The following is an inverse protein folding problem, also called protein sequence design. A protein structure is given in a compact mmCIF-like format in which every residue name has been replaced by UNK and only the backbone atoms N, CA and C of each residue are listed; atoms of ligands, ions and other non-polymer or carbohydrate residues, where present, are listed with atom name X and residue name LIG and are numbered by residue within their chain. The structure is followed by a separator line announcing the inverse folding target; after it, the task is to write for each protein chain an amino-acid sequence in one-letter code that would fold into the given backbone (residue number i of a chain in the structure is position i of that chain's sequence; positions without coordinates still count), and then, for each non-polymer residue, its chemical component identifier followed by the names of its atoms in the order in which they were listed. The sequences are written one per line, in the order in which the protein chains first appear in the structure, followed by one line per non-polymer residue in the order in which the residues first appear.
data_IF_667243632686
#
_entry.id   IF_667243632686
#
_cell.length_a   1.000
_cell.length_b   1.000
_cell.length_c   1.000
_cell.angle_alpha   90.00
_cell.angle_beta   90.00
_cell.angle_gamma   90.00
#
_symmetry.space_group_name_H-M   'P 1'
#
loop_
_entity.id
_entity.type
_entity.pdbx_description
1 polymer ?
#
# COMPACT_ATOMS: atom_id res chain seq x y z
N UNK A 1 18.57 -10.26 -30.17
CA UNK A 1 19.20 -8.68 -30.23
C UNK A 1 17.51 -8.28 -29.44
N UNK A 2 18.02 -8.03 -28.22
CA UNK A 2 16.86 -7.61 -27.42
C UNK A 2 16.75 -5.85 -27.48
N UNK A 3 15.77 -5.34 -27.72
CA UNK A 3 15.35 -3.94 -28.16
C UNK A 3 15.68 -3.43 -26.66
N UNK A 4 16.48 -1.98 -27.35
CA UNK A 4 17.05 -1.33 -26.39
C UNK A 4 15.99 -0.05 -25.27
N UNK A 5 14.74 -0.86 -25.38
CA UNK A 5 13.72 -0.65 -24.14
C UNK A 5 13.45 -0.70 -22.93
N UNK A 6 14.35 -1.97 -22.85
CA UNK A 6 14.85 -2.84 -22.00
C UNK A 6 16.07 -2.21 -20.75
N UNK A 7 15.41 -1.31 -20.06
CA UNK A 7 16.69 -0.84 -19.08
C UNK A 7 17.13 -1.72 -17.97
N UNK A 8 18.10 -2.05 -17.73
CA UNK A 8 18.34 -3.45 -16.87
C UNK A 8 18.18 -2.39 -15.26
N UNK A 9 18.13 -1.71 -14.84
CA UNK A 9 17.59 -0.86 -13.92
C UNK A 9 16.61 -1.52 -13.18
N UNK A 10 15.71 -1.82 -13.94
CA UNK A 10 13.97 -2.77 -13.08
C UNK A 10 14.05 -3.79 -13.25
N UNK A 11 15.47 -4.54 -13.21
CA UNK A 11 15.88 -5.95 -12.80
C UNK A 11 15.78 -6.15 -11.29
N UNK A 12 15.63 -4.82 -10.42
CA UNK A 12 16.16 -5.47 -8.46
C UNK A 12 15.11 -4.56 -7.86
N UNK A 13 13.95 -4.00 -8.83
CA UNK A 13 12.38 -3.99 -8.06
C UNK A 13 12.20 -5.32 -7.44
N UNK A 14 12.51 -6.44 -6.72
CA UNK A 14 11.70 -7.16 -5.97
C UNK A 14 10.12 -6.60 -5.62
N UNK A 15 9.36 -6.63 -6.24
CA UNK A 15 8.24 -6.14 -6.27
C UNK A 15 7.71 -6.53 -4.33
N UNK A 16 8.26 -5.61 -4.17
CA UNK A 16 8.10 -5.85 -2.49
C UNK A 16 6.65 -5.24 -2.13
N UNK A 17 5.33 -6.19 -1.02
CA UNK A 17 4.64 -5.67 -0.98
C UNK A 17 4.52 -4.55 0.00
N UNK A 18 3.91 -3.14 0.13
CA UNK A 18 4.27 -2.40 1.08
C UNK A 18 3.27 -1.92 1.97
N UNK A 19 3.56 -1.71 2.97
CA UNK A 19 2.81 -1.24 3.80
C UNK A 19 2.25 0.50 4.26
N UNK A 20 2.69 1.03 3.11
CA UNK A 20 3.06 2.71 2.99
C UNK A 20 1.69 3.07 2.82
N UNK A 21 1.11 4.00 3.54
CA UNK A 21 0.14 4.70 3.93
C UNK A 21 0.36 6.54 3.44
N UNK A 22 -0.11 6.89 1.73
CA UNK A 22 0.34 7.80 1.69
C UNK A 22 -1.30 8.62 1.43
N UNK A 23 -1.70 10.04 1.50
CA UNK A 23 -2.50 10.91 1.63
C UNK A 23 -1.69 12.09 0.17
N UNK A 24 -2.47 12.16 -0.74
CA UNK A 24 -2.87 13.44 -1.92
C UNK A 24 -3.56 14.73 -1.73
N UNK A 25 -2.80 15.53 -1.50
CA UNK A 25 -3.43 17.12 -1.85
C UNK A 25 -3.67 17.49 -2.81
N UNK A 26 -5.02 17.80 -3.29
CA UNK A 26 -4.77 18.52 -5.00
C UNK A 26 -5.00 19.18 -4.85
N UNK A 27 -4.49 20.43 -3.88
CA UNK A 27 -4.54 21.97 -3.52
C UNK A 27 -3.31 22.29 -3.81
N UNK A 28 -2.33 21.44 -3.27
CA UNK A 28 -1.13 21.24 -3.83
C UNK A 28 0.50 20.67 -4.61
N UNK A 29 -1.40 19.72 -5.14
CA UNK A 29 -0.56 18.60 -5.96
C UNK A 29 0.85 17.76 -5.56
N UNK A 30 0.68 17.45 -4.15
CA UNK A 30 1.39 16.67 -2.88
C UNK A 30 1.32 15.44 -2.67
N UNK A 31 1.95 14.50 -2.07
CA UNK A 31 1.60 13.36 -1.56
C UNK A 31 2.43 13.60 -0.21
N UNK A 32 1.61 13.18 1.14
CA UNK A 32 2.44 12.99 2.75
C UNK A 32 2.39 11.48 2.91
N UNK A 33 3.56 11.37 3.60
CA UNK A 33 3.74 9.70 4.28
C UNK A 33 2.77 9.77 5.62
N UNK A 34 1.69 8.81 5.83
CA UNK A 34 1.04 8.79 7.08
C UNK A 34 1.74 7.66 8.05
N UNK A 35 1.27 7.14 9.07
CA UNK A 35 1.30 5.76 9.57
C UNK A 35 1.26 4.54 8.78
N UNK A 36 2.29 4.11 8.85
CA UNK A 36 2.16 2.77 7.94
C UNK A 36 1.55 1.33 8.52
N UNK A 37 0.56 0.90 7.78
CA UNK A 37 -0.19 -0.42 7.82
C UNK A 37 0.82 -1.24 8.99
N UNK A 38 0.12 -1.82 9.66
CA UNK A 38 0.83 -2.65 10.97
C UNK A 38 1.67 -4.55 9.69
N UNK A 39 1.10 -4.45 8.69
CA UNK A 39 1.21 -5.57 7.84
C UNK A 39 1.38 -5.04 6.47
N UNK A 40 2.69 -4.92 5.32
CA UNK A 40 2.35 -5.07 4.65
C UNK A 40 1.61 -6.30 3.37
N UNK A 41 0.61 -5.69 2.89
CA UNK A 41 -0.18 -6.26 2.09
C UNK A 41 -0.20 -5.90 0.84
N UNK A 42 -0.97 -6.50 0.15
CA UNK A 42 -1.62 -6.28 -1.74
C UNK A 42 -3.04 -7.33 -1.68
N UNK A 43 -3.62 -6.88 -3.30
CA UNK A 43 -4.65 -7.85 -3.27
C UNK A 43 -6.03 -7.44 -2.10
N UNK A 44 -6.38 -6.38 -1.37
CA UNK A 44 -6.92 -6.32 0.22
C UNK A 44 -8.16 -5.59 -0.70
N UNK A 45 -8.75 -5.30 -0.06
CA UNK A 45 -10.00 -4.71 0.05
C UNK A 45 -9.77 -3.82 1.14
N UNK A 46 -11.10 -2.43 0.87
CA UNK A 46 -11.10 -1.33 2.08
C UNK A 46 -12.68 -0.76 1.77
N UNK A 47 -12.64 -0.50 2.87
CA UNK A 47 -14.10 0.82 3.18
C UNK A 47 -13.75 1.33 4.18
N UNK A 48 -14.43 2.53 4.44
CA UNK A 48 -14.85 4.23 4.83
C UNK A 48 -16.05 3.65 6.06
N UNK A 49 -15.74 3.29 7.49
CA UNK A 49 -17.05 2.96 8.53
C UNK A 49 -16.96 4.09 9.54
N UNK A 50 -17.63 5.15 9.60
CA UNK A 50 -17.70 6.20 10.65
C UNK A 50 -16.23 6.77 10.72
N UNK A 51 -15.70 7.89 9.46
CA UNK A 51 -14.79 8.28 9.31
C UNK A 51 -13.03 7.75 9.29
N UNK A 52 -13.29 6.17 9.18
CA UNK A 52 -12.44 5.18 9.87
C UNK A 52 -12.00 4.56 8.54
N UNK A 53 -10.37 4.22 8.18
CA UNK A 53 -10.54 3.23 7.13
C UNK A 53 -10.25 1.66 7.61
N UNK A 54 -10.86 0.80 7.25
CA UNK A 54 -10.98 -0.56 7.47
C UNK A 54 -10.12 -1.01 6.30
N UNK A 55 -9.12 -1.81 6.45
CA UNK A 55 -8.33 -2.73 5.31
C UNK A 55 -8.70 -4.26 5.60
N UNK A 56 -9.53 -4.98 4.66
CA UNK A 56 -9.64 -6.42 4.94
C UNK A 56 -8.92 -7.36 4.00
N UNK A 57 -8.40 -8.65 5.02
CA UNK A 57 -7.59 -9.44 3.91
C UNK A 57 -6.59 -8.73 3.20
N UNK A 58 -6.23 -10.02 1.85
CA UNK A 58 -5.14 -9.69 1.21
C UNK A 58 -3.98 -10.41 1.21
N UNK A 59 -2.86 -10.17 0.76
CA UNK A 59 -1.52 -11.30 0.60
C UNK A 59 -0.31 -10.87 1.25
N UNK A 60 0.18 -10.97 2.26
CA UNK A 60 1.80 -10.59 2.31
C UNK A 60 2.82 -10.93 1.55
N UNK A 61 3.78 -10.46 1.88
CA UNK A 61 5.13 -10.31 1.41
C UNK A 61 5.58 -12.35 1.37
N UNK A 62 5.17 -13.00 1.73
CA UNK A 62 5.44 -14.56 1.87
C UNK A 62 4.21 -15.28 1.10
N UNK A 63 2.86 -14.63 0.78
CA UNK A 63 2.10 -15.15 0.08
C UNK A 63 0.80 -15.74 0.63
N UNK A 64 1.48 -15.15 2.03
CA UNK A 64 0.02 -15.88 2.94
C UNK A 64 -1.06 -14.66 3.13
N UNK A 65 -2.40 -15.73 2.66
CA UNK A 65 -3.67 -15.36 2.97
C UNK A 65 -3.88 -14.63 3.74
N UNK A 66 -4.06 -13.47 4.30
CA UNK A 66 -4.44 -12.61 5.19
C UNK A 66 -6.10 -12.96 5.69
N UNK A 67 -6.10 -12.83 7.13
CA UNK A 67 -7.64 -13.10 7.57
C UNK A 67 -7.76 -12.13 8.03
N UNK A 68 -6.78 -10.99 8.65
CA UNK A 68 -6.78 -9.89 9.31
C UNK A 68 -7.90 -8.83 8.81
N UNK A 69 -8.23 -7.80 10.26
CA UNK A 69 -8.82 -6.13 9.39
C UNK A 69 -8.19 -5.84 10.45
N UNK A 70 -7.57 -4.66 9.68
CA UNK A 70 -6.40 -3.32 10.22
C UNK A 70 -7.57 -2.24 10.00
N UNK A 71 -7.53 -1.10 10.65
CA UNK A 71 -7.72 0.51 11.06
C UNK A 71 -7.06 1.30 11.16
N UNK A 72 -7.29 2.64 10.00
CA UNK A 72 -6.63 3.77 10.48
C UNK A 72 -7.51 4.68 10.79
N UNK A 73 -7.20 5.32 11.42
CA UNK A 73 -8.01 6.83 11.89
C UNK A 73 -6.95 7.95 11.71
N UNK A 74 -7.39 8.69 10.90
CA UNK A 74 -6.98 9.60 10.42
C UNK A 74 -6.85 10.64 11.29
N UNK A 75 -8.26 10.97 12.79
CA UNK A 75 -8.11 12.15 14.07
C UNK A 75 -7.14 11.65 14.40
N UNK A 76 -6.19 10.36 14.72
CA UNK A 76 -5.01 9.91 15.68
C UNK A 76 -3.58 10.32 15.04
N UNK A 77 -3.79 10.18 14.23
CA UNK A 77 -2.38 10.32 13.01
C UNK A 77 -2.11 11.63 12.74
#
# INVERSE_FOLDING_TARGET
MTPQWYDAKDKAATEEVLSVVEVYDPTTDTWTTKANMPTARFAMSAAVVAGKIYILGGVANNGEVLNTVEVYDPTTD
#
